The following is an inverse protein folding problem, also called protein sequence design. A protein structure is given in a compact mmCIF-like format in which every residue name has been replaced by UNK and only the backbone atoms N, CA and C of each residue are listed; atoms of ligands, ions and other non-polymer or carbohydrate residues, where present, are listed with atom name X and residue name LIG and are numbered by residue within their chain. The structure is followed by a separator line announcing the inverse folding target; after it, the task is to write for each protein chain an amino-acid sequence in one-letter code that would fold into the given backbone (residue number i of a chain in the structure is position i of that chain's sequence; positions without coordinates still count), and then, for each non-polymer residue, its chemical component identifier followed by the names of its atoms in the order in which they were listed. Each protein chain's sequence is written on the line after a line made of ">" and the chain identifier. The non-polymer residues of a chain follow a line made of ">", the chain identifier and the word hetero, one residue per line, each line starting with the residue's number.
data_IF_773414537073
#
_entry.id   IF_773414537073
#
_cell.length_a   1.000
_cell.length_b   1.000
_cell.length_c   1.000
_cell.angle_alpha   90.00
_cell.angle_beta   90.00
_cell.angle_gamma   90.00
#
_symmetry.space_group_name_H-M   'P 1'
#
loop_
_entity.id
_entity.type
_entity.pdbx_description
1 polymer ?
#
# COMPACT_ATOMS: atom_id res chain seq x y z
N UNK A 1 14.46 13.00 -15.62
CA UNK A 1 15.19 12.44 -15.90
C UNK A 1 16.73 12.32 -15.31
N UNK A 2 17.18 11.31 -14.44
CA UNK A 2 18.04 11.02 -13.70
C UNK A 2 18.46 12.14 -13.14
N UNK A 3 18.93 12.01 -11.92
CA UNK A 3 19.25 12.84 -11.54
C UNK A 3 21.17 13.26 -11.42
N UNK A 4 21.86 14.74 -12.11
CA UNK A 4 22.83 14.13 -12.30
C UNK A 4 23.70 14.08 -11.37
N UNK A 5 23.66 13.92 -10.18
CA UNK A 5 24.05 14.47 -8.83
C UNK A 5 24.24 13.04 -7.95
N UNK A 6 23.48 11.86 -8.27
CA UNK A 6 23.87 10.69 -7.65
C UNK A 6 26.01 10.01 -7.73
N UNK A 7 26.42 10.55 -6.94
CA UNK A 7 28.51 10.08 -7.07
C UNK A 7 27.73 8.81 -6.06
N UNK A 8 26.96 7.12 -6.59
CA UNK A 8 27.13 6.23 -6.02
C UNK A 8 26.73 4.78 -6.92
N UNK A 9 27.86 3.85 -6.42
CA UNK A 9 27.51 2.57 -7.19
C UNK A 9 26.20 2.06 -7.20
N UNK A 10 25.05 1.53 -8.12
CA UNK A 10 23.69 0.87 -7.75
C UNK A 10 23.38 0.38 -6.98
N UNK A 11 22.94 0.99 -6.10
CA UNK A 11 22.54 -0.27 -4.47
C UNK A 11 21.95 -1.32 -4.97
N UNK A 12 22.50 -2.62 -4.53
CA UNK A 12 21.47 -3.87 -4.60
C UNK A 12 19.72 -3.66 -4.50
N UNK A 13 19.03 -3.83 -5.17
CA UNK A 13 17.78 -3.70 -5.31
C UNK A 13 17.33 -5.09 -4.54
N UNK A 14 17.88 -5.92 -4.43
CA UNK A 14 17.23 -6.98 -3.94
C UNK A 14 16.47 -7.03 -2.36
N UNK A 15 17.66 -6.25 -1.42
CA UNK A 15 16.78 -6.24 -0.42
C UNK A 15 15.55 -4.92 -0.15
N UNK A 16 15.59 -4.35 -0.84
CA UNK A 16 14.33 -3.07 -1.34
C UNK A 16 13.03 -4.33 -1.92
N UNK A 17 13.41 -5.52 -3.11
CA UNK A 17 12.69 -6.33 -3.93
C UNK A 17 12.10 -6.86 -2.40
N UNK A 18 12.74 -8.25 -1.62
CA UNK A 18 12.80 -8.64 -0.25
C UNK A 18 11.57 -7.92 0.42
N UNK A 19 11.55 -6.95 0.86
CA UNK A 19 11.13 -6.26 2.12
C UNK A 19 9.67 -5.62 1.07
N UNK A 20 9.58 -5.47 0.12
CA UNK A 20 8.11 -5.10 -0.74
C UNK A 20 7.45 -6.76 -0.18
N UNK A 21 8.27 -7.86 -1.13
CA UNK A 21 7.68 -9.01 -1.39
C UNK A 21 6.68 -9.11 0.16
N UNK A 22 7.74 -8.98 1.05
CA UNK A 22 7.56 -9.50 2.47
C UNK A 22 6.45 -9.05 2.79
N UNK A 23 6.19 -7.75 2.50
CA UNK A 23 5.18 -6.28 2.90
C UNK A 23 3.54 -7.03 2.37
N UNK A 24 3.98 -7.54 0.90
CA UNK A 24 2.68 -7.97 0.08
C UNK A 24 2.27 -9.86 0.88
N UNK A 25 3.10 -10.20 1.21
CA UNK A 25 2.97 -11.92 1.61
C UNK A 25 1.83 -11.42 2.74
N UNK A 26 2.75 -10.41 3.81
CA UNK A 26 1.89 -10.26 5.02
C UNK A 26 0.58 -9.34 4.73
N UNK A 27 0.14 -8.64 3.96
CA UNK A 27 -1.01 -8.00 3.20
C UNK A 27 -2.22 -8.86 2.42
N UNK A 28 -1.58 -10.17 1.85
CA UNK A 28 -2.00 -11.37 1.14
C UNK A 28 -2.31 -12.33 2.70
N UNK A 29 -1.38 -12.72 3.50
CA UNK A 29 -1.86 -13.42 4.32
C UNK A 29 -3.15 -13.29 5.13
N UNK A 30 -2.88 -11.78 5.76
CA UNK A 30 -3.76 -11.15 6.31
C UNK A 30 -5.61 -10.72 5.79
N UNK A 31 -5.38 -10.09 4.37
CA UNK A 31 -6.73 -10.59 3.38
C UNK A 31 -7.63 -12.02 3.24
N UNK A 32 -6.18 -12.99 3.39
CA UNK A 32 -6.95 -14.37 3.01
C UNK A 32 -7.38 -14.85 4.23
N UNK A 33 -6.99 -14.29 5.76
CA UNK A 33 -7.56 -14.86 7.02
C UNK A 33 -9.25 -13.85 7.50
N UNK A 34 -9.00 -12.22 7.15
CA UNK A 34 -10.25 -11.52 7.25
C UNK A 34 -11.43 -12.03 6.23
N UNK A 35 -11.06 -12.28 4.87
CA UNK A 35 -12.16 -12.37 3.47
C UNK A 35 -12.72 -13.56 3.95
N UNK A 36 -13.12 -14.22 5.06
CA UNK A 36 -14.49 -15.30 4.91
C UNK A 36 -15.41 -15.09 6.55
N UNK A 37 -15.08 -14.06 7.11
CA UNK A 37 -15.42 -13.84 8.17
C UNK A 37 -16.16 -12.56 7.99
N UNK A 38 -15.49 -11.02 6.75
CA UNK A 38 -16.37 -10.43 6.27
C UNK A 38 -16.25 -9.83 4.78
N UNK A 39 -16.82 -11.10 4.38
CA UNK A 39 -17.26 -11.36 2.36
C UNK A 39 -18.20 -10.01 2.42
N UNK A 40 -17.92 -9.54 1.26
CA UNK A 40 -18.09 -8.47 0.48
C UNK A 40 -20.14 -8.94 -0.25
N UNK A 41 -20.31 -10.21 -0.35
CA UNK A 41 -21.68 -10.72 -0.41
C UNK A 41 -22.67 -10.84 0.74
N UNK A 42 -22.09 -10.27 1.43
CA UNK A 42 -23.32 -10.25 2.81
C UNK A 42 -23.78 -8.69 2.87
N UNK A 43 -23.80 -8.25 1.92
CA UNK A 43 -24.15 -6.77 1.80
C UNK A 43 -25.10 -6.86 0.73
N UNK A 44 -25.63 -8.18 0.14
CA UNK A 44 -26.58 -8.28 -1.07
C UNK A 44 -27.68 -9.79 -0.10
N UNK A 45 -27.13 -10.02 1.20
CA UNK A 45 -27.96 -11.06 1.83
C UNK A 45 -29.00 -10.79 2.53
N UNK A 46 -30.27 -11.12 2.55
CA UNK A 46 -31.27 -10.53 3.09
C UNK A 46 -31.28 -10.66 5.08
N UNK A 47 -30.34 -11.29 5.34
CA UNK A 47 -30.06 -11.76 6.84
C UNK A 47 -29.21 -10.41 6.90
N UNK A 48 -28.34 -9.56 6.01
CA UNK A 48 -27.76 -8.25 6.81
C UNK A 48 -28.51 -7.16 6.92
N UNK A 49 -30.03 -7.10 5.69
CA UNK A 49 -30.73 -6.03 6.15
C UNK A 49 -31.51 -5.97 7.42
N UNK A 50 -31.79 -7.51 8.33
CA UNK A 50 -31.95 -7.51 9.39
C UNK A 50 -31.31 -7.05 10.62
N UNK A 51 -29.86 -6.69 10.43
CA UNK A 51 -29.47 -6.00 11.46
C UNK A 51 -29.59 -4.81 11.94
N UNK A 52 -29.56 -4.39 13.37
CA UNK A 52 -29.13 -3.22 14.03
C UNK A 52 -28.56 -2.33 13.36
N UNK A 53 -28.59 -0.71 13.42
CA UNK A 53 -27.78 0.16 12.48
C UNK A 53 -26.01 -0.23 13.24
N UNK A 54 -26.09 -0.27 14.38
CA UNK A 54 -24.35 -0.51 15.01
C UNK A 54 -24.08 -1.84 14.63
N UNK A 55 -24.27 -2.76 14.58
CA UNK A 55 -23.89 -4.18 13.62
C UNK A 55 -23.59 -4.17 12.59
N UNK A 56 -24.96 -3.43 11.62
CA UNK A 56 -24.26 -3.18 10.20
C UNK A 56 -23.42 -2.12 9.78
N UNK A 57 -22.90 -1.21 10.76
CA UNK A 57 -22.22 -0.03 10.91
C UNK A 57 -20.53 -0.87 11.13
N UNK A 58 -20.53 -1.67 12.17
CA UNK A 58 -19.18 -2.59 11.86
C UNK A 58 -18.76 -3.52 11.00
N UNK A 59 -19.92 -3.96 10.58
CA UNK A 59 -19.60 -4.85 9.81
C UNK A 59 -19.31 -4.21 8.27
N UNK A 60 -19.42 -3.07 7.69
CA UNK A 60 -19.40 -2.24 6.47
C UNK A 60 -17.79 -1.60 7.00
N UNK A 61 -17.88 -1.55 8.29
CA UNK A 61 -16.17 -0.96 8.49
C UNK A 61 -15.50 -1.60 8.46
N UNK A 62 -15.35 -3.39 8.84
CA UNK A 62 -14.31 -4.27 8.70
C UNK A 62 -14.91 -4.79 7.33
N UNK A 63 -15.39 -4.65 6.63
CA UNK A 63 -15.32 -5.24 5.12
C UNK A 63 -14.37 -3.94 4.70
N UNK A 64 -14.84 -2.56 4.57
CA UNK A 64 -14.01 -1.74 3.78
C UNK A 64 -12.36 -2.48 4.33
N UNK A 65 -11.99 -2.28 5.59
CA UNK A 65 -10.78 -2.54 6.05
C UNK A 65 -10.79 -4.08 5.20
N UNK A 66 -11.10 -5.26 5.41
CA UNK A 66 -10.85 -6.23 4.38
C UNK A 66 -10.37 -6.19 3.10
N UNK A 67 -11.54 -5.30 2.03
CA UNK A 67 -10.73 -4.87 1.26
C UNK A 67 -10.04 -4.30 0.55
N UNK A 68 -9.18 -3.54 1.23
CA UNK A 68 -8.01 -2.41 1.12
C UNK A 68 -6.79 -3.49 1.49
N UNK A 69 -6.69 -4.35 2.08
CA UNK A 69 -5.16 -5.25 2.40
C UNK A 69 -5.48 -6.14 0.94
N UNK A 70 -6.29 -5.74 -0.36
CA UNK A 70 -6.24 -7.07 -1.35
C UNK A 70 -5.59 -5.31 -1.96
N UNK A 71 -5.81 -4.39 -1.96
CA UNK A 71 -5.08 -3.19 -2.95
C UNK A 71 -3.39 -2.73 -2.10
N UNK A 72 -3.52 -2.97 -0.81
CA UNK A 72 -2.36 -2.89 -0.31
C UNK A 72 -1.31 -4.56 -0.80
N UNK A 73 -1.76 -5.70 -1.41
CA UNK A 73 -1.14 -6.44 -1.96
C UNK A 73 -0.63 -6.20 -3.39
N UNK A 74 -1.52 -5.87 -4.10
CA UNK A 74 -1.05 -5.86 -5.80
C UNK A 74 -0.10 -4.18 -5.57
N UNK A 75 -0.34 -3.34 -5.02
CA UNK A 75 0.18 -2.13 -5.14
C UNK A 75 2.06 -2.67 -4.22
N UNK A 76 1.65 -3.35 -3.33
CA UNK A 76 3.54 -3.71 -3.05
C UNK A 76 4.16 -4.94 -3.88
N UNK A 77 3.28 -6.06 -4.54
CA UNK A 77 3.94 -6.49 -5.83
C UNK A 77 4.60 -5.83 -6.63
N UNK A 78 3.40 -4.78 -7.37
CA UNK A 78 3.76 -4.09 -8.25
C UNK A 78 5.12 -2.78 -7.93
N UNK A 79 4.89 -2.46 -7.08
CA UNK A 79 6.41 -1.95 -6.54
C UNK A 79 7.52 -3.17 -6.43
N UNK A 80 7.42 -4.24 -5.88
CA UNK A 80 8.51 -5.11 -6.13
C UNK A 80 9.09 -5.50 -7.30
N UNK A 81 8.50 -5.66 -8.39
CA UNK A 81 8.32 -5.84 -9.78
C UNK A 81 9.22 -4.22 -10.23
N UNK A 82 8.89 -3.30 -9.76
CA UNK A 82 9.31 -2.01 -10.50
C UNK A 82 10.87 -2.27 -9.88
N UNK A 83 11.29 -2.21 -8.94
CA UNK A 83 12.35 -2.30 -7.66
C UNK A 83 13.56 -3.25 -8.61
N UNK A 84 12.62 -4.53 -8.38
CA UNK A 84 13.52 -5.94 -9.35
C UNK A 84 13.98 -5.28 -10.56
N UNK A 85 13.16 -4.65 -11.36
CA UNK A 85 13.45 -3.99 -13.22
C UNK A 85 14.84 -2.54 -12.81
N UNK A 86 14.91 -2.23 -11.73
CA UNK A 86 15.90 -0.80 -11.76
C UNK A 86 15.76 -0.02 -12.08
N UNK A 87 13.85 0.56 -11.48
CA UNK A 87 13.68 1.41 -12.36
C UNK A 87 13.15 2.26 -11.21
N UNK A 88 12.99 1.51 -9.82
CA UNK A 88 12.06 2.20 -8.49
C UNK A 88 13.75 3.02 -7.95
N UNK A 89 14.97 2.91 -8.37
CA UNK A 89 15.75 3.60 -7.79
C UNK A 89 15.74 5.60 -7.83
N UNK A 90 15.56 6.03 -6.70
CA UNK A 90 14.68 7.54 -6.38
C UNK A 90 16.04 8.50 -6.05
N UNK A 91 17.31 8.03 -5.80
CA UNK A 91 18.35 8.35 -5.38
C UNK A 91 19.17 7.98 -4.04
N UNK A 92 19.96 8.63 -3.66
CA UNK A 92 20.49 8.92 -1.80
C UNK A 92 19.51 9.50 -0.92
N UNK A 93 19.36 9.02 0.49
CA UNK A 93 18.93 9.88 1.30
C UNK A 93 20.41 10.81 2.19
N UNK A 94 20.14 11.64 2.29
CA UNK A 94 21.22 12.76 3.10
C UNK A 94 21.52 12.34 4.23
N UNK A 95 21.18 10.96 4.91
CA UNK A 95 21.67 10.62 6.06
C UNK A 95 22.82 9.50 6.32
N UNK A 96 23.73 9.97 7.18
CA UNK A 96 25.34 9.16 6.98
C UNK A 96 24.83 7.62 8.13
N UNK A 97 25.44 7.02 7.55
CA UNK A 97 25.48 6.40 6.05
C UNK A 97 24.10 6.31 5.27
N UNK A 98 24.68 6.64 3.47
CA UNK A 98 23.67 7.05 2.76
C UNK A 98 22.97 5.98 2.89
N UNK A 99 21.38 5.93 2.56
CA UNK A 99 20.58 4.84 2.51
C UNK A 99 20.11 4.94 0.83
N UNK A 100 19.95 3.72 0.04
CA UNK A 100 19.08 3.83 -0.97
C UNK A 100 17.56 4.12 -1.21
N UNK A 101 17.36 5.30 -1.80
CA UNK A 101 15.71 5.61 -1.64
C UNK A 101 15.21 4.99 -2.93
N UNK A 102 13.88 4.13 -2.54
CA UNK A 102 13.22 3.48 -3.44
C UNK A 102 11.74 4.07 -3.65
N UNK A 103 11.56 5.16 -3.52
CA UNK A 103 10.28 5.99 -3.29
C UNK A 103 9.77 6.34 -5.00
N UNK A 104 10.41 6.08 -5.92
CA UNK A 104 9.77 5.94 -7.19
C UNK A 104 8.62 5.03 -7.49
N UNK A 105 8.69 4.14 -7.16
CA UNK A 105 7.34 2.75 -6.89
C UNK A 105 6.80 2.66 -6.07
N UNK A 106 6.89 3.83 -5.00
CA UNK A 106 5.79 3.32 -3.62
C UNK A 106 4.60 4.15 -3.70
N UNK A 107 3.62 3.44 -4.24
CA UNK A 107 2.04 3.35 -4.76
C UNK A 107 1.34 3.58 -3.42
N UNK A 108 1.79 3.19 -2.23
CA UNK A 108 0.79 2.65 -1.03
C UNK A 108 1.56 3.07 0.12
N UNK A 109 1.53 3.94 0.92
CA UNK A 109 1.89 3.88 2.47
C UNK A 109 0.85 3.38 3.48
N UNK A 110 0.92 2.03 3.85
CA UNK A 110 0.13 1.53 4.28
C UNK A 110 -0.13 1.39 6.08
N UNK A 111 1.28 2.36 6.21
CA UNK A 111 0.89 2.82 8.07
C UNK A 111 0.06 3.94 7.85
N UNK A 112 0.66 4.93 7.15
CA UNK A 112 -0.04 6.36 7.05
C UNK A 112 -1.34 6.43 6.76
N UNK A 113 -1.98 5.15 5.77
CA UNK A 113 -3.91 5.29 5.52
C UNK A 113 -4.32 4.82 6.78
N UNK A 114 -3.99 3.47 7.19
CA UNK A 114 -4.47 3.32 8.65
C UNK A 114 -4.91 3.74 9.87
N UNK A 115 -3.40 4.66 9.61
CA UNK A 115 -3.12 5.53 10.95
C UNK A 115 -3.33 7.35 10.24
N UNK A 116 -3.89 7.17 9.07
CA UNK A 116 -4.56 8.69 8.96
C UNK A 116 -5.05 9.42 9.81
N UNK A 117 -4.85 10.73 10.33
CA UNK A 117 -5.36 11.87 11.04
C UNK A 117 -7.03 12.24 10.66
N UNK A 118 -7.10 12.05 9.16
CA UNK A 118 -7.99 13.51 8.63
C UNK A 118 -7.75 12.57 7.11
N UNK A 119 -8.89 12.70 6.69
CA UNK A 119 -9.49 12.20 5.07
C UNK A 119 -8.42 13.03 4.37
N UNK A 120 -8.29 13.98 4.58
CA UNK A 120 -7.46 14.83 3.69
C UNK A 120 -6.08 14.21 3.19
N UNK A 121 -5.51 13.87 4.27
CA UNK A 121 -4.29 12.86 4.02
C UNK A 121 -4.56 11.48 3.51
N UNK A 122 -5.84 11.04 3.25
CA UNK A 122 -5.88 9.61 2.61
C UNK A 122 -5.14 9.60 1.14
N UNK A 123 -5.65 10.85 0.58
CA UNK A 123 -5.25 10.28 -1.31
C UNK A 123 -4.00 10.84 -1.53
N UNK A 124 -3.15 11.67 -0.08
CA UNK A 124 -1.76 11.73 -0.40
C UNK A 124 -0.87 10.35 0.11
N UNK A 125 -1.57 9.33 0.58
CA UNK A 125 -0.53 7.99 1.41
C UNK A 125 -1.44 6.67 0.41
N UNK A 126 -2.37 6.96 -0.40
CA UNK A 126 -3.16 6.05 -0.87
C UNK A 126 -3.37 6.31 -2.30
N UNK A 127 -2.67 5.20 -3.24
CA UNK A 127 -2.73 5.61 -4.59
C UNK A 127 -2.07 6.59 -4.88
N UNK A 128 -0.45 7.10 -4.44
CA UNK A 128 0.23 8.24 -4.81
C UNK A 128 0.56 8.95 -6.31
N UNK A 129 0.17 7.58 -7.05
CA UNK A 129 0.66 8.24 -8.07
C UNK A 129 -0.72 8.86 -9.03
N UNK A 130 -1.58 8.54 -8.76
CA UNK A 130 -2.80 9.26 -9.62
C UNK A 130 -3.10 10.37 -8.57
N UNK A 131 -2.85 10.40 -7.12
CA UNK A 131 -3.18 11.60 -6.62
C UNK A 131 -1.98 12.71 -7.21
N UNK A 132 -1.15 12.79 -7.23
CA UNK A 132 0.00 13.55 -7.73
C UNK A 132 -0.20 13.65 -9.07
N UNK A 133 -0.91 12.72 -9.97
CA UNK A 133 -1.62 13.44 -11.31
C UNK A 133 -2.38 13.89 -11.38
N UNK A 134 -3.58 13.87 -10.50
CA UNK A 134 -4.77 14.99 -10.07
C UNK A 134 -4.29 16.26 -9.54
N UNK A 135 -3.26 16.60 -9.04
CA UNK A 135 -2.88 17.66 -8.59
C UNK A 135 -1.92 18.71 -10.00
N UNK A 136 -1.72 18.03 -10.23
CA UNK A 136 -0.67 18.89 -11.67
C UNK A 136 -0.93 18.78 -13.13
#
# INVERSE_FOLDING_TARGET
>A
IWSPGAKGSKPSPYGATIRALLQAGFCMGLYLNLVPYFPLSKFTDPSYHEWGFWKKLGYQYMSGFTARWKYYFIWSISEASIIISGLGFSGWTDSSPPKPRWDRAKNVDILGVELAKSAVVIPAVWNIQVSTWLRH
#
